data_IF_499650996165
#
_entry.id   IF_499650996165
#
_cell.length_a   1.000
_cell.length_b   1.000
_cell.length_c   1.000
_cell.angle_alpha   90.00
_cell.angle_beta   90.00
_cell.angle_gamma   90.00
#
_symmetry.space_group_name_H-M   'P 1'
#
loop_
_entity.id
_entity.type
_entity.pdbx_description
1 polymer ?
#
# COMPACT_ATOMS: atom_id res chain seq x y z
N UNK A 1 6.73 10.13 6.38
CA UNK A 1 5.17 10.72 7.68
C UNK A 1 6.19 11.95 7.56
N UNK A 2 5.12 13.69 7.46
CA UNK A 2 5.47 14.27 8.02
C UNK A 2 5.39 14.55 9.43
N UNK A 3 6.51 15.23 9.73
CA UNK A 3 6.92 15.60 11.00
C UNK A 3 5.78 16.29 11.59
N UNK A 4 5.19 16.17 12.93
CA UNK A 4 4.28 16.59 13.49
C UNK A 4 5.54 17.27 14.90
N UNK A 5 5.51 18.38 14.94
CA UNK A 5 6.63 19.02 15.71
C UNK A 5 5.52 19.26 17.14
N UNK A 6 6.62 18.65 18.37
CA UNK A 6 6.40 18.75 19.30
C UNK A 6 6.55 20.67 20.35
N UNK A 7 5.96 21.71 20.03
CA UNK A 7 6.20 23.09 20.63
C UNK A 7 5.02 23.12 21.79
N UNK A 8 5.69 23.73 22.78
CA UNK A 8 4.81 24.13 23.80
C UNK A 8 4.69 23.56 25.17
N UNK A 9 3.57 24.04 26.07
CA UNK A 9 3.40 23.37 27.00
C UNK A 9 2.73 21.94 26.85
N UNK A 10 3.10 20.78 27.67
CA UNK A 10 2.33 19.67 27.62
C UNK A 10 0.88 19.88 28.55
N UNK A 11 -0.07 20.65 28.41
CA UNK A 11 -1.72 20.89 28.75
C UNK A 11 -2.20 19.44 28.00
N UNK A 12 -3.45 19.24 28.15
CA UNK A 12 -4.32 18.47 28.31
C UNK A 12 -4.52 19.07 26.56
N UNK A 13 -5.53 20.11 26.28
CA UNK A 13 -5.71 20.34 24.85
C UNK A 13 -4.29 20.51 24.12
N UNK A 14 -3.45 20.52 24.08
CA UNK A 14 -2.10 20.51 23.84
C UNK A 14 -1.74 19.43 23.44
N UNK A 15 -1.63 18.32 24.44
CA UNK A 15 -1.52 16.73 23.91
C UNK A 15 -3.13 16.44 23.10
N UNK A 16 -4.06 16.77 23.29
CA UNK A 16 -4.97 16.16 22.22
C UNK A 16 -5.14 16.62 20.79
N UNK A 17 -4.62 18.04 20.58
CA UNK A 17 -4.33 18.91 18.83
C UNK A 17 -3.33 18.07 18.22
N UNK A 18 -2.15 17.74 19.25
CA UNK A 18 -0.88 17.01 18.93
C UNK A 18 -1.53 15.74 18.25
N UNK A 19 -2.49 14.96 19.22
CA UNK A 19 -2.72 13.08 18.67
C UNK A 19 -3.55 13.44 17.86
N UNK A 20 -4.34 14.23 17.32
CA UNK A 20 -5.05 14.73 16.08
C UNK A 20 -4.36 15.12 15.01
N UNK A 21 -3.77 15.87 14.88
CA UNK A 21 -2.85 16.34 13.76
C UNK A 21 -1.46 15.12 13.43
N UNK A 22 -0.75 14.49 14.24
CA UNK A 22 -0.10 13.33 14.18
C UNK A 22 -1.02 12.10 13.40
N UNK A 23 -2.39 12.03 13.72
CA UNK A 23 -3.44 11.05 12.61
C UNK A 23 -3.54 11.41 11.81
N UNK A 24 -3.94 12.67 11.68
CA UNK A 24 -4.09 13.24 10.17
C UNK A 24 -2.45 13.25 9.02
N UNK A 25 -1.33 13.33 9.77
CA UNK A 25 -0.11 13.60 9.02
C UNK A 25 -0.08 11.79 8.43
N UNK A 26 -0.47 10.73 9.40
CA UNK A 26 -0.16 9.60 9.10
C UNK A 26 -1.39 9.17 8.15
N UNK A 27 -2.74 9.55 8.04
CA UNK A 27 -3.38 9.32 6.73
C UNK A 27 -2.88 10.29 5.91
N UNK A 28 -2.93 10.68 5.93
CA UNK A 28 -2.27 11.60 4.30
C UNK A 28 -0.83 10.94 3.78
N UNK A 29 -0.02 10.68 4.54
CA UNK A 29 1.56 9.71 4.49
C UNK A 29 0.80 8.45 3.30
N UNK A 30 0.08 7.59 4.59
CA UNK A 30 -0.71 6.96 4.19
C UNK A 30 -1.61 6.59 2.56
N UNK A 31 -2.18 7.76 2.64
CA UNK A 31 -2.77 7.94 1.09
C UNK A 31 -1.77 8.52 0.43
N UNK A 32 -0.66 9.41 0.49
CA UNK A 32 0.09 9.48 -0.65
C UNK A 32 1.11 7.73 -1.12
N UNK A 33 1.22 7.48 -0.64
CA UNK A 33 1.58 5.75 -0.05
C UNK A 33 1.20 5.39 -0.89
N UNK A 34 -0.08 5.04 -1.10
CA UNK A 34 -0.63 4.14 -1.61
C UNK A 34 -1.33 4.77 -3.27
N UNK A 35 -1.30 6.48 -3.41
CA UNK A 35 -1.37 6.98 -4.82
C UNK A 35 -0.49 6.86 -5.41
N UNK A 36 0.78 6.93 -4.62
CA UNK A 36 1.99 7.24 -5.63
C UNK A 36 2.92 5.91 -6.03
N UNK A 37 3.27 5.38 -5.02
CA UNK A 37 4.95 4.56 -4.64
C UNK A 37 4.80 3.11 -4.80
N UNK A 38 3.28 2.30 -4.87
CA UNK A 38 3.60 1.11 -4.51
C UNK A 38 3.07 0.18 -5.33
N UNK A 39 3.99 -0.78 -5.81
CA UNK A 39 3.66 -1.87 -6.59
C UNK A 39 3.26 -3.14 -5.54
N UNK A 40 3.34 -2.92 -4.25
CA UNK A 40 3.76 -3.80 -3.36
C UNK A 40 2.06 -3.60 -2.30
N UNK A 41 1.28 -2.53 -2.97
CA UNK A 41 0.05 -2.69 -2.19
C UNK A 41 -1.05 -2.57 -3.00
N UNK A 42 -1.15 -4.02 -4.07
CA UNK A 42 -2.21 -3.09 -4.91
C UNK A 42 -3.89 -4.05 -4.49
N UNK A 43 -4.18 -4.21 -3.21
CA UNK A 43 -5.01 -4.32 -2.67
C UNK A 43 -5.32 -3.49 -1.80
N UNK A 44 -4.46 -1.99 -1.83
CA UNK A 44 -4.79 -1.09 -1.20
C UNK A 44 -4.72 -0.28 -2.15
N UNK A 45 -4.36 -0.08 -3.05
CA UNK A 45 -4.52 1.02 -4.13
C UNK A 45 -6.10 0.98 -4.42
N UNK A 46 -6.25 2.23 -4.60
CA UNK A 46 -8.04 2.73 -5.37
C UNK A 46 -9.36 2.38 -4.33
N UNK A 47 -9.08 1.97 -3.25
CA UNK A 47 -9.75 1.38 -2.51
C UNK A 47 -10.64 2.69 -2.07
N UNK A 48 -12.31 2.47 -2.66
CA UNK A 48 -13.42 3.64 -2.07
C UNK A 48 -14.14 3.15 -0.93
N UNK A 49 -14.09 3.71 -0.16
CA UNK A 49 -15.60 3.37 0.80
C UNK A 49 -16.60 4.60 0.91
N UNK A 50 -17.72 3.79 1.45
CA UNK A 50 -18.73 4.69 1.82
C UNK A 50 -18.81 5.60 2.88
N UNK A 51 -18.54 6.62 2.39
CA UNK A 51 -18.57 7.83 3.81
C UNK A 51 -20.11 7.61 4.32
N UNK A 52 -20.24 8.51 5.71
CA UNK A 52 -21.61 8.76 6.30
C UNK A 52 -22.94 9.63 5.25
N UNK A 53 -22.08 10.82 4.56
CA UNK A 53 -22.36 11.46 3.64
C UNK A 53 -23.15 10.86 2.13
N UNK A 54 -22.86 9.88 2.46
CA UNK A 54 -22.86 8.66 1.07
C UNK A 54 -22.03 8.77 -0.68
N UNK A 55 -21.33 9.30 0.27
CA UNK A 55 -20.00 9.71 -0.88
C UNK A 55 -18.99 9.03 -0.42
N UNK A 56 -18.20 8.54 -1.79
CA UNK A 56 -16.88 7.18 -1.43
C UNK A 56 -15.99 8.46 -1.49
N UNK A 57 -15.29 7.90 -0.61
CA UNK A 57 -13.68 8.03 -0.04
C UNK A 57 -12.96 7.46 -0.15
N UNK A 58 -11.47 7.54 -1.07
CA UNK A 58 -10.48 6.68 -0.70
C UNK A 58 -9.92 6.67 0.98
N UNK A 59 -10.13 5.53 1.75
CA UNK A 59 -9.92 5.40 3.13
C UNK A 59 -8.84 4.50 2.81
N UNK A 60 -7.30 4.87 3.01
CA UNK A 60 -6.44 3.87 2.99
C UNK A 60 -6.42 3.48 4.29
N UNK A 61 -6.45 3.95 5.30
CA UNK A 61 -5.96 3.20 6.91
C UNK A 61 -7.26 2.91 7.60
N UNK A 62 -8.35 2.46 6.80
CA UNK A 62 -9.80 1.30 7.48
C UNK A 62 -9.19 0.55 7.51
N UNK A 63 -9.05 -0.71 8.44
CA UNK A 63 -8.91 -1.54 8.87
C UNK A 63 -10.01 -2.66 8.15
N UNK A 64 -9.58 -3.83 7.46
CA UNK A 64 -10.43 -4.49 6.49
C UNK A 64 -11.16 -5.48 7.24
N UNK A 65 -12.35 -5.90 6.23
CA UNK A 65 -13.22 -6.73 7.09
C UNK A 65 -12.17 -8.24 6.75
N UNK A 66 -12.08 -8.44 6.08
CA UNK A 66 -10.72 -9.75 5.89
C UNK A 66 -9.74 -9.77 6.66
N UNK A 67 -9.51 -8.46 7.54
CA UNK A 67 -8.14 -8.59 8.30
C UNK A 67 -9.43 -8.31 10.13
N UNK A 68 -10.34 -9.02 10.27
CA UNK A 68 -11.05 -8.66 11.31
C UNK A 68 -10.95 -10.37 11.81
N UNK A 69 -9.72 -10.70 11.84
CA UNK A 69 -9.29 -12.34 12.29
C UNK A 69 -9.40 -11.80 13.87
N UNK A 70 -10.23 -13.07 14.22
CA UNK A 70 -10.41 -12.56 15.84
C UNK A 70 -8.91 -12.84 16.82
N UNK A 71 -8.34 -13.85 16.16
CA UNK A 71 -6.92 -14.52 16.71
C UNK A 71 -5.96 -13.23 15.96
N UNK A 72 -5.11 -12.35 16.99
CA UNK A 72 -4.79 -11.31 17.29
C UNK A 72 -2.71 -11.80 16.33
N UNK A 73 -2.11 -13.24 16.64
CA UNK A 73 -1.25 -13.73 15.70
C UNK A 73 -1.62 -13.55 14.06
N UNK A 74 -2.57 -14.53 13.93
CA UNK A 74 -3.07 -14.59 12.45
C UNK A 74 -3.34 -13.24 11.52
N UNK A 75 -3.82 -12.20 11.91
CA UNK A 75 -4.30 -10.88 12.38
C UNK A 75 -3.06 -10.02 11.81
N UNK A 76 -1.59 -10.65 12.79
CA UNK A 76 -0.40 -9.68 12.37
C UNK A 76 0.17 -10.32 11.37
N UNK A 77 0.17 -11.70 11.28
CA UNK A 77 0.55 -12.37 9.99
C UNK A 77 0.11 -12.03 8.44
N UNK A 78 -1.27 -11.71 8.38
CA UNK A 78 -2.32 -11.40 7.06
C UNK A 78 -1.30 -9.90 6.80
N UNK A 79 -1.60 -9.30 7.81
CA UNK A 79 -1.08 -8.11 7.70
C UNK A 79 0.17 -7.84 6.99
N UNK A 80 0.70 -8.40 7.70
CA UNK A 80 2.74 -8.55 7.28
C UNK A 80 2.44 -9.52 5.61
N UNK A 81 1.90 -9.97 5.50
CA UNK A 81 1.55 -10.83 3.95
C UNK A 81 1.10 -10.31 2.99
N UNK A 82 -0.12 -9.19 3.30
CA UNK A 82 -0.28 -8.33 2.48
C UNK A 82 0.17 -7.09 1.96
N UNK A 83 1.20 -6.56 3.20
CA UNK A 83 2.61 -5.46 3.13
C UNK A 83 3.45 -5.83 2.40
N UNK A 84 3.08 -6.90 1.79
CA UNK A 84 5.19 -7.46 1.39
C UNK A 84 5.86 -7.72 2.73
N UNK A 85 5.73 -8.03 3.56
CA UNK A 85 6.15 -7.63 5.17
C UNK A 85 6.82 -9.03 5.78
N UNK A 86 6.62 -9.86 5.06
CA UNK A 86 6.27 -11.62 5.47
C UNK A 86 7.23 -12.33 4.62
N UNK A 87 7.63 -13.44 5.84
CA UNK A 87 8.99 -14.18 4.68
C UNK A 87 7.78 -14.69 3.71
N UNK A 88 7.08 -15.18 3.48
CA UNK A 88 5.87 -16.05 2.47
C UNK A 88 5.00 -15.04 1.58
N UNK A 89 5.65 -13.68 2.04
CA UNK A 89 5.10 -12.53 0.76
C UNK A 89 6.02 -12.55 -0.31
N UNK A 90 6.54 -13.74 -1.00
CA UNK A 90 7.62 -14.13 -2.05
C UNK A 90 7.08 -12.77 -3.31
N UNK A 91 8.15 -11.79 -2.74
CA UNK A 91 8.33 -11.07 -4.35
C UNK A 91 9.25 -11.23 -5.17
N UNK A 92 9.00 -12.57 -6.09
CA UNK A 92 9.66 -13.21 -6.58
C UNK A 92 10.06 -11.88 -7.75
N UNK A 93 11.49 -12.14 -8.07
CA UNK A 93 12.22 -11.55 -9.34
C UNK A 93 11.88 -12.14 -10.80
N UNK A 94 11.33 -11.01 -11.47
CA UNK A 94 10.70 -11.54 -12.77
C UNK A 94 11.70 -12.45 -13.33
N UNK A 95 10.75 -13.69 -13.70
CA UNK A 95 11.54 -15.05 -14.36
C UNK A 95 12.10 -14.90 -15.45
N UNK A 96 12.33 -13.64 -16.26
CA UNK A 96 13.10 -12.97 -17.66
C UNK A 96 14.07 -12.38 -17.07
N UNK A 97 13.85 -11.18 -16.56
CA UNK A 97 14.92 -10.41 -16.02
C UNK A 97 15.72 -10.52 -15.22
N UNK A 98 15.48 -10.57 -13.93
CA UNK A 98 15.74 -11.35 -12.66
C UNK A 98 16.08 -9.75 -11.85
N UNK A 99 16.03 -8.70 -12.32
CA UNK A 99 15.88 -7.73 -12.02
C UNK A 99 14.54 -6.50 -11.37
N UNK A 100 13.84 -7.25 -11.62
CA UNK A 100 12.31 -6.35 -11.63
C UNK A 100 11.51 -7.24 -10.55
N UNK A 101 10.57 -6.92 -9.41
CA UNK A 101 9.48 -8.17 -9.04
C UNK A 101 8.60 -8.32 -10.44
N UNK A 102 8.26 -9.38 -10.43
CA UNK A 102 7.10 -10.51 -11.00
C UNK A 102 6.18 -9.79 -11.00
N UNK A 103 5.57 -8.72 -11.60
CA UNK A 103 4.21 -8.67 -12.20
C UNK A 103 3.83 -8.77 -13.27
N UNK A 104 2.25 -9.39 -13.48
CA UNK A 104 2.08 -9.81 -14.88
C UNK A 104 2.06 -8.42 -15.67
N UNK A 105 1.99 -7.61 -15.45
CA UNK A 105 2.42 -6.07 -16.35
C UNK A 105 3.82 -6.11 -16.60
N UNK A 106 4.84 -6.23 -15.69
CA UNK A 106 6.34 -6.47 -15.85
C UNK A 106 6.63 -7.53 -17.20
N UNK A 107 6.10 -8.76 -16.51
CA UNK A 107 6.48 -9.55 -17.27
C UNK A 107 5.75 -9.90 -18.85
N UNK A 108 4.64 -9.38 -18.62
CA UNK A 108 3.88 -10.01 -20.08
C UNK A 108 4.27 -8.31 -21.19
N UNK A 109 4.36 -7.15 -20.57
CA UNK A 109 4.11 -5.86 -21.34
C UNK A 109 5.50 -5.22 -21.73
N UNK A 110 6.19 -5.39 -19.76
CA UNK A 110 7.42 -3.99 -19.62
C UNK A 110 8.83 -4.90 -19.80
N UNK A 111 8.59 -6.14 -19.67
CA UNK A 111 10.16 -6.84 -19.56
C UNK A 111 10.91 -7.12 -21.53
N UNK A 112 12.03 -6.54 -20.74
CA UNK A 112 12.65 -6.83 -22.36
C UNK A 112 14.15 -8.06 -22.46
N UNK A 113 13.78 -8.58 -21.74
CA UNK A 113 15.12 -9.40 -21.07
C UNK A 113 15.04 -10.69 -21.93
N UNK A 114 13.48 -11.20 -22.64
CA UNK A 114 12.93 -12.42 -23.26
C UNK A 114 12.66 -11.71 -24.73
N UNK A 115 13.68 -11.86 -25.82
CA UNK A 115 13.56 -11.28 -27.32
C UNK A 115 12.13 -11.84 -27.95
N UNK A 116 11.99 -12.92 -27.96
CA UNK A 116 10.43 -13.18 -28.11
C UNK A 116 9.18 -12.56 -28.43
N UNK A 117 9.23 -12.32 -26.36
CA UNK A 117 8.19 -11.42 -26.20
C UNK A 117 8.54 -10.38 -26.69
N UNK A 118 9.35 -9.66 -26.76
CA UNK A 118 9.13 -8.33 -27.55
C UNK A 118 9.38 -8.39 -28.93
N UNK A 119 9.37 -9.17 -29.29
CA UNK A 119 8.94 -9.16 -30.93
C UNK A 119 7.45 -9.68 -30.58
N UNK A 120 7.12 -10.02 -30.14
CA UNK A 120 5.32 -10.84 -30.02
C UNK A 120 4.56 -9.32 -29.76
N UNK A 121 4.75 -8.34 -28.58
CA UNK A 121 4.60 -7.22 -28.39
C UNK A 121 4.47 -6.40 -29.75
N UNK A 122 5.61 -6.35 -30.33
CA UNK A 122 5.79 -5.24 -31.49
C UNK A 122 4.25 -6.18 -32.78
N UNK A 123 4.08 -7.28 -32.83
CA UNK A 123 2.90 -8.00 -33.70
C UNK A 123 1.84 -7.52 -33.33
N UNK A 124 1.27 -6.98 -32.22
CA UNK A 124 0.33 -6.81 -31.93
C UNK A 124 -0.18 -5.51 -31.29
N UNK A 125 0.86 -4.09 -31.61
CA UNK A 125 1.27 -3.14 -32.39
C UNK A 125 0.76 -2.48 -33.25
#
# INVERSE_FOLDING_TARGET
PVPVELTGDLTVDSVTNIRKALRGACEKWLGDLTSQYSSRLPLIHGRLERHEDGNFVQMPVKLRHYLRVPVPAHRKALTRLYLSAHRLSVERLCRFCLSAVETKSHTLLGCMAKPELVLLRRDFL
#
